data_IF_387711192710
#
_entry.id   IF_387711192710
#
_cell.length_a   1.000
_cell.length_b   1.000
_cell.length_c   1.000
_cell.angle_alpha   90.00
_cell.angle_beta   90.00
_cell.angle_gamma   90.00
#
_symmetry.space_group_name_H-M   'P 1'
#
loop_
_entity.id
_entity.type
_entity.pdbx_description
1 polymer ?
#
# COMPACT_ATOMS: atom_id res chain seq x y z
N UNK A 1 4.57 -17.97 4.09
CA UNK A 1 5.42 -17.86 2.70
C UNK A 1 5.47 -16.49 2.67
N UNK A 2 6.44 -15.72 2.56
CA UNK A 2 6.73 -14.62 2.63
C UNK A 2 6.25 -13.61 1.02
N UNK A 3 5.85 -12.86 0.82
CA UNK A 3 6.08 -12.12 -0.85
C UNK A 3 6.36 -11.02 -0.25
N UNK A 4 7.17 -10.07 -1.83
CA UNK A 4 7.60 -9.08 -1.64
C UNK A 4 7.18 -8.05 -3.36
N UNK A 5 6.87 -7.06 -3.42
CA UNK A 5 5.85 -6.21 -3.92
C UNK A 5 6.68 -5.15 -4.11
N UNK A 6 7.57 -4.87 -5.42
CA UNK A 6 8.14 -3.75 -6.11
C UNK A 6 7.48 -2.50 -6.48
N UNK A 7 7.44 -1.34 -5.67
CA UNK A 7 6.83 -0.37 -5.87
C UNK A 7 7.41 1.42 -6.23
N UNK A 8 7.36 2.12 -6.97
CA UNK A 8 8.05 3.57 -6.90
C UNK A 8 8.01 4.15 -5.84
N UNK A 9 9.15 4.96 -5.90
CA UNK A 9 9.23 6.34 -4.74
C UNK A 9 7.34 6.85 -4.86
N UNK A 10 6.79 6.68 -5.79
CA UNK A 10 5.50 7.64 -6.17
C UNK A 10 4.43 7.10 -5.45
N UNK A 11 4.82 6.03 -5.42
CA UNK A 11 3.67 5.08 -4.26
C UNK A 11 3.74 5.04 -2.74
N UNK A 12 5.09 6.18 -2.73
CA UNK A 12 4.99 6.28 -0.84
C UNK A 12 4.24 7.89 -0.64
N UNK A 13 3.69 8.01 0.05
CA UNK A 13 2.37 9.19 0.24
C UNK A 13 2.98 9.73 1.32
N UNK A 14 3.81 8.87 2.28
CA UNK A 14 4.01 9.53 3.64
C UNK A 14 5.21 8.14 4.20
N UNK A 15 5.42 8.87 5.11
CA UNK A 15 6.56 7.87 6.56
C UNK A 15 6.23 8.22 8.12
N UNK A 16 6.32 7.76 9.00
CA UNK A 16 6.35 7.77 10.12
C UNK A 16 7.23 7.03 10.53
N UNK A 17 7.82 7.00 12.00
CA UNK A 17 9.10 5.90 12.57
C UNK A 17 8.66 4.76 12.06
N UNK A 18 7.65 4.21 12.68
CA UNK A 18 6.65 2.32 12.48
C UNK A 18 6.18 2.64 11.13
N UNK A 19 5.72 3.37 10.56
CA UNK A 19 5.10 3.11 9.23
C UNK A 19 5.37 3.35 8.13
N UNK A 20 4.65 3.35 6.90
CA UNK A 20 4.65 4.25 5.57
C UNK A 20 3.09 3.79 4.97
N UNK A 21 3.04 4.98 4.53
CA UNK A 21 1.81 4.78 3.80
C UNK A 21 2.32 4.56 2.41
N UNK A 22 1.45 3.93 1.60
CA UNK A 22 1.45 3.43 0.53
C UNK A 22 0.40 3.79 -0.05
N UNK A 23 0.23 3.85 -1.56
CA UNK A 23 -0.72 4.80 -2.53
C UNK A 23 -0.68 3.10 -3.66
N UNK A 24 -1.91 2.57 -4.09
CA UNK A 24 -2.13 1.42 -4.53
C UNK A 24 -1.68 1.92 -5.90
N UNK A 25 -1.39 0.95 -7.01
CA UNK A 25 -0.94 0.79 -8.25
C UNK A 25 -2.01 1.51 -9.07
N UNK A 26 -1.24 2.64 -9.49
CA UNK A 26 -2.34 3.31 -10.88
C UNK A 26 -2.72 2.29 -11.68
N UNK A 27 -3.96 2.08 -11.60
CA UNK A 27 -5.17 1.46 -13.07
C UNK A 27 -5.15 -0.39 -12.08
N UNK A 28 -5.24 -0.38 -11.22
CA UNK A 28 -5.37 -1.34 -10.03
C UNK A 28 -7.17 -0.87 -9.63
N UNK A 29 -7.74 -1.68 -9.32
CA UNK A 29 -9.11 -2.20 -9.09
C UNK A 29 -9.16 -1.22 -7.73
N UNK A 30 -8.04 -0.76 -6.93
CA UNK A 30 -8.54 0.47 -5.96
C UNK A 30 -6.96 0.99 -6.08
N UNK A 31 -7.34 1.80 -7.33
CA UNK A 31 -6.60 3.02 -7.63
C UNK A 31 -6.94 3.94 -6.80
N UNK A 32 -6.17 4.86 -6.30
CA UNK A 32 -6.24 5.82 -5.54
C UNK A 32 -6.94 5.80 -3.97
N UNK A 33 -6.79 4.18 -3.58
CA UNK A 33 -6.19 3.89 -1.91
C UNK A 33 -4.76 3.88 -1.65
N UNK A 34 -4.90 4.26 0.11
CA UNK A 34 -3.43 4.18 0.82
C UNK A 34 -4.21 2.96 1.29
N UNK A 35 -2.71 2.83 1.80
CA UNK A 35 -2.64 1.60 3.10
C UNK A 35 -1.18 1.92 3.82
N UNK A 36 -1.28 2.04 5.57
CA UNK A 36 -0.02 1.77 6.03
C UNK A 36 0.32 0.40 6.05
N UNK A 37 1.48 0.42 6.13
CA UNK A 37 2.76 -1.03 6.26
C UNK A 37 3.47 -0.39 7.56
N UNK A 38 3.91 -1.54 8.27
CA UNK A 38 5.27 -1.61 8.87
C UNK A 38 6.25 -1.19 8.19
N UNK A 39 7.09 -0.08 8.56
CA UNK A 39 8.36 0.34 7.65
C UNK A 39 9.47 -0.53 8.41
N UNK A 40 9.31 -1.76 8.96
CA UNK A 40 10.56 -3.07 8.79
C UNK A 40 10.50 -3.76 7.46
N UNK A 41 9.39 -3.64 7.11
CA UNK A 41 9.40 -4.50 6.06
C UNK A 41 9.05 -3.34 4.31
N UNK A 42 9.44 -2.43 4.63
CA UNK A 42 9.91 -1.81 3.45
C UNK A 42 11.13 -1.31 3.62
N UNK A 43 11.57 -1.44 2.30
CA UNK A 43 13.03 -1.76 2.12
C UNK A 43 13.55 -0.38 0.97
N UNK A 44 14.09 0.31 0.24
CA UNK A 44 14.71 0.63 -0.46
C UNK A 44 15.60 -0.13 -1.27
N UNK A 45 15.58 -0.27 -2.33
CA UNK A 45 16.49 -1.37 -3.52
C UNK A 45 16.54 -0.64 -4.77
N UNK A 46 17.51 -0.04 -4.71
CA UNK A 46 18.23 0.40 -5.87
C UNK A 46 17.48 2.01 -6.14
N UNK A 47 16.67 1.98 -7.16
CA UNK A 47 15.95 3.25 -7.69
C UNK A 47 14.48 3.15 -6.48
N UNK A 48 14.19 1.39 -6.41
CA UNK A 48 12.66 1.19 -6.28
C UNK A 48 12.70 0.93 -4.78
N UNK A 49 11.54 0.55 -4.12
CA UNK A 49 11.26 0.53 -3.13
C UNK A 49 10.38 -1.05 -2.76
N UNK A 50 10.41 -2.02 -2.28
CA UNK A 50 9.44 -2.98 -2.01
C UNK A 50 9.12 -2.76 -0.60
N UNK A 51 7.90 -3.58 0.01
CA UNK A 51 6.82 -4.00 0.98
C UNK A 51 6.86 -5.49 1.31
N UNK A 52 6.82 -6.21 2.12
CA UNK A 52 6.73 -7.36 2.06
C UNK A 52 6.03 -7.60 3.13
N UNK A 53 5.36 -9.03 2.90
CA UNK A 53 4.25 -9.55 3.54
C UNK A 53 4.27 -10.98 3.54
N UNK A 54 3.34 -11.80 4.83
CA UNK A 54 2.98 -13.08 4.72
C UNK A 54 2.07 -13.47 4.00
N UNK A 55 2.19 -14.86 3.95
CA UNK A 55 -0.19 -15.17 3.58
C UNK A 55 -0.67 -14.52 4.43
N UNK A 56 -0.54 -14.51 5.65
CA UNK A 56 -1.97 -14.22 6.41
C UNK A 56 -1.81 -12.65 6.88
N UNK A 57 -1.36 -12.02 6.23
CA UNK A 57 -1.33 -10.69 6.35
C UNK A 57 -2.71 -9.60 5.95
N UNK A 58 -3.20 -9.24 6.49
CA UNK A 58 -4.71 -8.25 5.97
C UNK A 58 -3.54 -6.88 5.67
N UNK A 59 -4.80 -6.39 4.64
CA UNK A 59 -4.63 -5.18 4.51
C UNK A 59 -5.82 -3.81 4.30
N UNK A 60 -5.90 -3.12 5.19
CA UNK A 60 -6.34 -2.10 5.26
C UNK A 60 -6.84 -0.73 4.23
N UNK A 61 -7.20 -1.01 3.12
CA UNK A 61 -7.33 0.13 2.45
C UNK A 61 -8.21 1.15 2.38
N UNK A 62 -8.26 2.61 2.48
CA UNK A 62 -9.02 3.74 2.66
C UNK A 62 -8.45 4.61 1.40
N UNK A 63 -9.73 5.36 0.97
CA UNK A 63 -9.84 6.01 -0.09
C UNK A 63 -10.49 7.31 0.71
N UNK A 64 -9.77 8.58 0.90
CA UNK A 64 -10.02 9.37 1.44
C UNK A 64 -10.79 10.69 0.37
N UNK A 65 -11.47 11.50 1.32
CA UNK A 65 -12.04 12.51 0.09
C UNK A 65 -10.91 13.42 -0.57
N UNK A 66 -11.28 14.06 -1.66
CA UNK A 66 -10.20 14.89 -2.23
C UNK A 66 -9.10 14.19 -2.61
N UNK A 67 -9.11 13.06 -2.22
CA UNK A 67 -7.83 12.28 -2.81
C UNK A 67 -6.80 12.44 -1.85
N UNK A 68 -6.91 13.14 -0.89
CA UNK A 68 -6.01 13.16 0.20
C UNK A 68 -5.64 12.61 1.53
N UNK A 69 -4.69 11.98 1.53
CA UNK A 69 -4.92 10.92 3.16
C UNK A 69 -5.11 11.57 4.38
N UNK A 70 -4.46 12.57 4.77
CA UNK A 70 -5.13 13.72 5.69
C UNK A 70 -6.21 14.33 6.04
N UNK A 71 -7.29 14.13 4.79
CA UNK A 71 -8.74 14.21 5.22
C UNK A 71 -9.07 13.44 6.07
N UNK A 72 -9.96 14.17 6.61
CA UNK A 72 -10.65 12.89 8.06
C UNK A 72 -11.84 12.36 7.50
N UNK A 73 -12.38 12.57 6.48
CA UNK A 73 -13.61 12.31 4.90
C UNK A 73 -13.09 10.85 4.50
N UNK A 74 -12.97 9.48 5.07
CA UNK A 74 -13.04 8.47 4.99
C UNK A 74 -13.77 8.12 3.49
N UNK A 75 -13.81 8.07 2.22
CA UNK A 75 -15.42 7.73 1.29
C UNK A 75 -15.04 5.98 0.98
N UNK A 76 -14.07 5.20 1.09
CA UNK A 76 -14.39 4.08 0.60
C UNK A 76 -13.61 3.10 1.72
N UNK A 77 -13.38 2.32 2.54
CA UNK A 77 -12.48 1.29 2.77
C UNK A 77 -13.00 -0.28 2.40
N UNK A 78 -11.49 -0.94 2.33
CA UNK A 78 -11.82 -1.88 2.00
C UNK A 78 -10.36 -2.67 2.62
N UNK A 79 -11.13 -4.47 2.72
CA UNK A 79 -9.95 -5.31 3.12
C UNK A 79 -10.03 -6.02 2.43
N UNK A 80 -8.41 -6.47 2.16
CA UNK A 80 -7.86 -7.84 1.23
C UNK A 80 -6.77 -8.37 1.75
N UNK A 81 -6.19 -9.71 0.98
CA UNK A 81 -5.44 -10.56 1.96
C UNK A 81 -4.23 -10.26 1.16
N UNK A 82 -3.27 -11.21 1.21
CA UNK A 82 -2.14 -11.49 0.81
C UNK A 82 -2.56 -12.05 -1.07
N UNK A 83 -3.08 -12.83 -1.45
CA UNK A 83 -3.29 -13.05 -3.01
C UNK A 83 -4.29 -11.94 -3.75
N UNK A 84 -5.38 -11.84 -3.06
CA UNK A 84 -5.34 -9.97 -3.18
C UNK A 84 -4.49 -8.58 -3.75
N UNK A 85 -3.71 -9.09 -2.83
CA UNK A 85 -2.69 -7.05 -2.87
C UNK A 85 -1.65 -7.84 -4.08
N UNK A 86 -1.27 -9.18 -3.88
CA UNK A 86 -0.50 -9.83 -5.59
C UNK A 86 -1.28 -9.14 -6.48
N UNK A 87 -2.70 -9.66 -6.61
CA UNK A 87 -2.85 -9.86 -8.04
C UNK A 87 -3.78 -8.11 -8.43
N UNK A 88 -3.60 -7.43 -7.90
CA UNK A 88 -3.24 -6.08 -7.97
C UNK A 88 -2.53 -5.45 -8.34
N UNK A 89 -1.29 -5.38 -7.70
CA UNK A 89 0.45 -5.19 -8.33
C UNK A 89 0.34 -6.55 -9.96
N UNK A 90 0.27 -7.38 -9.63
CA UNK A 90 0.01 -7.71 -11.53
C UNK A 90 -0.39 -7.48 -12.72
N UNK A 91 -0.96 -6.54 -12.11
CA UNK A 91 -2.44 -5.77 -13.20
C UNK A 91 -1.39 -4.98 -14.36
#
# INVERSE_FOLDING_TARGET
MWHKIEISENNIEASTDKAVLIKMKHNSNFDGFVFWHPKKLVRAEGKMFTFSFNDEFKFNLKKYGNGKWNSRDVVREENIGANGMLAEWAL
#
